data_IF_620112299345
#
_entry.id   IF_620112299345
#
_cell.length_a   1.000
_cell.length_b   1.000
_cell.length_c   1.000
_cell.angle_alpha   90.00
_cell.angle_beta   90.00
_cell.angle_gamma   90.00
#
_symmetry.space_group_name_H-M   'P 1'
#
loop_
_entity.id
_entity.type
_entity.pdbx_description
1 polymer ?
#
# COMPACT_ATOMS: atom_id res chain seq x y z
N UNK A 1 -28.75 -18.57 -7.40
CA UNK A 1 -27.89 -17.45 -8.17
C UNK A 1 -27.71 -15.91 -7.08
N UNK A 2 -27.04 -15.83 -6.47
CA UNK A 2 -26.57 -14.67 -6.17
C UNK A 2 -26.12 -13.37 -6.78
N UNK A 3 -26.52 -12.16 -6.54
CA UNK A 3 -26.24 -11.25 -7.53
C UNK A 3 -24.71 -10.83 -7.73
N UNK A 4 -23.67 -11.76 -7.49
CA UNK A 4 -22.73 -11.82 -7.62
C UNK A 4 -22.19 -12.94 -8.77
N UNK A 5 -22.97 -13.87 -8.51
CA UNK A 5 -23.21 -15.12 -9.72
C UNK A 5 -23.53 -14.34 -10.87
N UNK A 6 -24.54 -13.38 -10.98
CA UNK A 6 -25.27 -13.04 -12.06
C UNK A 6 -24.24 -11.86 -12.80
N UNK A 7 -23.30 -10.97 -12.10
CA UNK A 7 -22.13 -10.01 -12.44
C UNK A 7 -20.79 -10.87 -12.98
N UNK A 8 -20.88 -12.17 -12.42
CA UNK A 8 -19.68 -12.86 -13.24
C UNK A 8 -20.32 -13.70 -14.26
N UNK A 9 -21.37 -13.86 -14.56
CA UNK A 9 -21.88 -14.72 -15.72
C UNK A 9 -22.06 -13.32 -16.80
N UNK A 10 -22.43 -11.82 -16.11
CA UNK A 10 -22.82 -10.89 -17.55
C UNK A 10 -20.88 -10.86 -17.71
N UNK A 11 -20.25 -11.11 -17.03
CA UNK A 11 -18.51 -10.30 -17.65
C UNK A 11 -18.21 -11.76 -17.96
N UNK A 12 -18.83 -12.65 -17.74
CA UNK A 12 -18.14 -13.75 -18.30
C UNK A 12 -18.66 -14.13 -20.37
N UNK A 13 -19.79 -13.37 -20.68
CA UNK A 13 -20.86 -13.26 -21.48
C UNK A 13 -20.49 -11.95 -22.66
N UNK A 14 -19.46 -11.25 -21.82
CA UNK A 14 -18.80 -9.91 -22.31
C UNK A 14 -19.86 -9.03 -22.40
N UNK A 15 -21.07 -8.88 -21.23
CA UNK A 15 -22.30 -7.71 -20.94
C UNK A 15 -21.76 -6.85 -20.12
N UNK A 16 -21.12 -7.26 -19.67
CA UNK A 16 -20.45 -6.23 -18.69
C UNK A 16 -19.05 -6.25 -17.78
N UNK A 17 -18.73 -5.13 -17.92
CA UNK A 17 -16.84 -4.81 -18.03
C UNK A 17 -16.65 -4.15 -16.23
N UNK A 18 -17.19 -5.44 -15.29
CA UNK A 18 -17.12 -4.98 -14.07
C UNK A 18 -16.14 -4.94 -13.42
N UNK A 19 -14.82 -5.48 -14.18
CA UNK A 19 -13.73 -5.61 -13.83
C UNK A 19 -12.71 -4.72 -14.52
N UNK A 20 -13.46 -3.80 -14.96
CA UNK A 20 -12.79 -2.47 -15.44
C UNK A 20 -11.80 -1.67 -14.67
N UNK A 21 -12.96 -1.39 -13.34
CA UNK A 21 -12.44 -0.69 -12.04
C UNK A 21 -11.68 -1.66 -11.17
N UNK A 22 -10.67 -1.63 -10.49
CA UNK A 22 -10.29 -2.76 -9.29
C UNK A 22 -8.84 -2.00 -8.18
N UNK A 23 -8.60 -2.90 -7.30
CA UNK A 23 -7.58 -2.79 -6.06
C UNK A 23 -6.45 -2.53 -7.39
N UNK A 24 -6.19 -3.01 -8.72
CA UNK A 24 -4.80 -3.37 -9.20
C UNK A 24 -3.48 -2.28 -9.39
N UNK A 25 -3.92 -1.17 -7.92
CA UNK A 25 -2.87 -0.26 -7.67
C UNK A 25 -2.02 -0.78 -6.52
N UNK A 26 -0.65 -0.90 -6.71
CA UNK A 26 0.20 -1.53 -5.60
C UNK A 26 0.16 -0.45 -4.87
N UNK A 27 0.28 -0.67 -3.35
CA UNK A 27 0.14 0.39 -2.10
C UNK A 27 1.85 0.68 -2.11
N UNK A 28 2.42 0.06 -2.39
CA UNK A 28 3.94 0.63 -2.74
C UNK A 28 5.01 -0.04 -3.88
N UNK A 29 5.70 1.22 -3.98
CA UNK A 29 6.58 0.66 -5.10
C UNK A 29 7.65 1.34 -5.83
N UNK A 30 8.24 2.39 -4.31
CA UNK A 30 9.53 1.98 -4.51
C UNK A 30 10.33 1.27 -4.60
N UNK A 31 11.59 1.28 -5.05
CA UNK A 31 13.07 0.18 -4.93
C UNK A 31 12.31 -0.89 -5.56
N UNK A 32 12.11 -0.24 -7.01
CA UNK A 32 12.17 -1.82 -7.78
C UNK A 32 12.81 -1.50 -8.92
N UNK A 33 13.31 -2.46 -9.42
CA UNK A 33 14.14 -2.58 -10.38
C UNK A 33 13.56 -1.90 -11.95
N UNK A 34 12.41 -1.99 -12.42
CA UNK A 34 11.77 -0.91 -13.46
C UNK A 34 12.19 -0.01 -13.31
N UNK A 35 12.29 0.77 -11.90
CA UNK A 35 12.26 2.40 -11.40
C UNK A 35 14.12 2.83 -11.22
N UNK A 36 14.71 1.73 -11.03
CA UNK A 36 16.13 1.53 -11.58
C UNK A 36 16.90 2.47 -12.79
N UNK A 37 17.28 3.35 -12.79
CA UNK A 37 18.43 4.53 -13.61
C UNK A 37 19.99 4.50 -12.96
N UNK A 38 20.03 3.75 -11.87
CA UNK A 38 21.82 3.72 -10.89
C UNK A 38 22.83 3.01 -12.17
N UNK A 39 24.02 3.38 -12.38
CA UNK A 39 24.63 3.17 -13.37
C UNK A 39 25.07 1.73 -12.96
N UNK A 40 24.76 0.98 -11.69
CA UNK A 40 25.35 -0.13 -11.15
C UNK A 40 24.32 -0.92 -11.26
N UNK A 41 23.22 -1.01 -11.21
CA UNK A 41 22.33 -1.80 -10.65
C UNK A 41 21.66 -2.03 -10.11
N UNK A 42 21.44 -0.87 -8.74
CA UNK A 42 21.34 -0.68 -7.32
C UNK A 42 20.14 -0.37 -7.40
N UNK A 43 18.82 -0.87 -7.79
CA UNK A 43 17.46 -0.60 -7.96
C UNK A 43 16.58 -0.57 -6.42
N UNK A 44 17.41 -0.71 -5.25
CA UNK A 44 16.64 -0.63 -4.22
C UNK A 44 17.58 0.46 -3.28
N UNK A 45 18.56 1.11 -3.72
CA UNK A 45 18.75 1.63 -2.89
C UNK A 45 18.86 3.68 -4.23
N UNK A 46 18.18 3.44 -5.47
CA UNK A 46 18.09 4.25 -6.44
C UNK A 46 16.99 4.97 -5.92
N UNK A 47 16.29 4.27 -5.98
CA UNK A 47 15.22 4.91 -5.72
C UNK A 47 13.74 5.18 -4.10
N UNK A 48 14.45 5.14 -2.98
CA UNK A 48 14.11 4.89 -2.12
C UNK A 48 12.77 5.87 -1.33
N UNK A 49 12.25 5.24 -0.67
CA UNK A 49 10.89 5.70 0.09
C UNK A 49 11.12 6.97 -0.49
N UNK A 50 11.72 8.04 0.78
CA UNK A 50 12.32 9.27 0.73
C UNK A 50 11.56 9.90 -1.17
N UNK A 51 12.28 9.60 -2.18
CA UNK A 51 12.24 9.73 -3.33
C UNK A 51 10.91 9.66 -3.96
N UNK A 52 10.07 8.55 -3.13
CA UNK A 52 8.58 8.15 -3.83
C UNK A 52 8.15 9.23 -3.47
N UNK A 53 7.83 10.28 -2.92
CA UNK A 53 6.85 11.45 -2.54
C UNK A 53 7.10 12.52 -3.10
N UNK A 54 8.03 12.39 -4.03
CA UNK A 54 8.64 13.87 -4.69
C UNK A 54 8.92 13.39 -6.05
N UNK A 55 8.85 12.48 -6.51
CA UNK A 55 9.42 11.58 -7.89
C UNK A 55 8.16 10.94 -8.53
N UNK A 56 7.91 11.54 -9.96
CA UNK A 56 7.08 10.89 -10.75
C UNK A 56 7.61 9.74 -11.03
N UNK A 57 6.76 8.59 -11.05
CA UNK A 57 7.14 7.15 -11.46
C UNK A 57 7.30 7.01 -13.18
N UNK A 58 7.63 6.43 -13.49
CA UNK A 58 8.00 5.82 -15.39
C UNK A 58 6.86 4.57 -15.71
N UNK A 59 7.29 3.20 -14.86
CA UNK A 59 6.70 2.45 -14.86
C UNK A 59 5.14 1.77 -13.86
N UNK A 60 5.30 2.43 -12.83
CA UNK A 60 4.20 2.19 -11.85
C UNK A 60 3.80 3.50 -11.33
N UNK A 61 2.90 3.05 -10.44
CA UNK A 61 2.47 4.09 -9.32
C UNK A 61 1.72 3.58 -8.18
N UNK A 62 1.63 3.80 -6.85
CA UNK A 62 1.03 3.43 -5.26
C UNK A 62 0.56 4.26 -5.16
N UNK A 63 -0.74 3.43 -4.28
CA UNK A 63 -1.55 4.49 -3.21
C UNK A 63 -1.68 3.58 -2.19
N UNK A 64 -2.09 3.93 -0.66
CA UNK A 64 -2.91 3.15 0.22
C UNK A 64 -4.20 2.67 -0.06
N UNK A 65 -4.92 1.46 -0.05
CA UNK A 65 -6.11 1.01 -0.40
C UNK A 65 -6.94 1.71 -2.33
N UNK A 66 -6.06 1.85 -2.40
CA UNK A 66 -6.00 2.47 -4.16
C UNK A 66 -6.53 1.44 -5.42
N UNK A 67 -7.42 2.06 -6.12
CA UNK A 67 -8.10 1.56 -7.13
C UNK A 67 -7.59 2.17 -8.69
N UNK A 68 -7.65 1.67 -9.84
CA UNK A 68 -7.59 1.84 -11.02
C UNK A 68 -8.09 1.27 -12.07
N UNK A 69 -8.06 2.08 -13.05
CA UNK A 69 -8.74 0.93 -14.60
C UNK A 69 -7.87 -0.10 -14.43
N UNK A 70 -8.31 -0.92 -15.37
CA UNK A 70 -7.66 -2.32 -15.82
C UNK A 70 -6.11 -2.28 -16.49
N UNK A 71 -6.13 -0.60 -16.99
CA UNK A 71 -4.60 -0.48 -17.74
C UNK A 71 -4.14 0.65 -17.10
N UNK A 72 -4.36 0.61 -15.68
CA UNK A 72 -4.05 2.16 -15.16
C UNK A 72 -3.25 3.13 -15.79
N UNK A 73 -4.45 3.62 -16.20
CA UNK A 73 -4.92 4.59 -17.18
C UNK A 73 -4.96 6.06 -15.70
N UNK A 74 -5.93 5.90 -15.42
CA UNK A 74 -6.23 6.34 -14.17
C UNK A 74 -5.83 5.77 -13.00
N UNK A 75 -5.53 6.44 -11.83
CA UNK A 75 -5.06 6.06 -10.80
C UNK A 75 -5.71 6.68 -9.46
N UNK A 76 -5.96 6.22 -8.68
CA UNK A 76 -7.34 6.62 -7.38
C UNK A 76 -6.80 6.30 -6.08
N UNK A 77 -6.08 6.88 -5.02
CA UNK A 77 -6.25 6.94 -3.83
C UNK A 77 -6.08 7.77 -2.67
N UNK A 78 -6.83 7.26 -1.79
CA UNK A 78 -6.85 8.47 -0.71
C UNK A 78 -5.28 8.80 -0.15
N UNK A 79 -5.40 10.00 0.80
CA UNK A 79 -3.97 10.63 1.42
C UNK A 79 -4.28 11.21 2.72
N UNK A 80 -3.89 10.80 3.69
CA UNK A 80 -3.58 10.70 4.85
C UNK A 80 -2.90 11.90 5.69
N UNK A 81 -3.72 12.86 6.87
CA UNK A 81 -2.39 13.64 7.56
C UNK A 81 -2.94 13.47 9.05
N UNK A 82 -1.99 12.97 10.05
CA UNK A 82 -2.42 13.26 10.93
C UNK A 82 -2.19 14.80 11.91
N UNK A 83 -1.35 15.68 11.16
CA UNK A 83 -0.75 16.73 11.63
C UNK A 83 0.30 16.60 12.34
N UNK A 84 1.02 15.41 12.45
CA UNK A 84 2.40 15.29 12.98
C UNK A 84 3.17 14.67 12.68
N UNK A 85 2.93 13.74 11.37
CA UNK A 85 3.88 13.21 10.24
C UNK A 85 4.32 14.27 9.39
N UNK A 86 5.87 14.20 8.87
CA UNK A 86 6.73 14.72 7.75
C UNK A 86 6.18 15.01 6.49
N UNK A 87 4.87 13.87 6.47
CA UNK A 87 4.89 13.64 4.96
C UNK A 87 3.08 13.58 4.98
N UNK A 88 2.43 13.46 3.75
CA UNK A 88 1.56 13.14 3.85
C UNK A 88 1.40 11.01 3.76
N UNK A 89 1.03 10.56 4.28
CA UNK A 89 0.45 9.23 4.51
C UNK A 89 -0.07 8.75 2.90
N UNK A 90 0.25 8.58 1.80
CA UNK A 90 -0.22 7.68 0.32
C UNK A 90 0.30 6.70 0.11
N UNK A 91 1.41 5.90 0.52
CA UNK A 91 1.52 4.92 0.07
C UNK A 91 2.49 4.13 1.80
N UNK A 92 2.08 3.05 1.59
CA UNK A 92 3.00 1.83 2.67
C UNK A 92 4.10 2.15 2.68
N UNK A 93 4.72 2.23 4.33
CA UNK A 93 6.24 2.30 4.14
C UNK A 93 6.63 0.99 4.86
N UNK A 94 7.85 0.60 4.27
CA UNK A 94 8.47 -0.50 4.31
C UNK A 94 10.74 -0.20 4.36
N UNK A 95 11.07 -1.59 4.58
CA UNK A 95 12.43 -1.81 4.73
C UNK A 95 12.83 -2.09 3.39
N UNK A 96 13.74 -1.52 2.51
CA UNK A 96 14.36 -2.66 2.02
C UNK A 96 14.72 -3.93 2.25
N UNK A 97 15.47 -4.79 1.39
CA UNK A 97 16.30 -5.84 1.72
C UNK A 97 17.67 -5.91 2.41
N UNK A 98 17.85 -4.38 2.76
CA UNK A 98 19.20 -4.28 3.35
C UNK A 98 19.02 -3.73 4.51
N UNK A 99 17.94 -2.52 4.71
CA UNK A 99 17.32 -2.11 5.88
C UNK A 99 16.29 -3.32 6.70
N UNK A 100 15.93 -4.31 6.16
CA UNK A 100 15.26 -5.32 7.09
C UNK A 100 16.35 -6.78 7.47
N UNK A 101 16.53 -6.95 8.50
CA UNK A 101 17.12 -7.97 8.89
C UNK A 101 16.72 -9.65 8.57
N UNK A 102 15.22 -9.84 8.24
CA UNK A 102 14.78 -10.49 7.28
C UNK A 102 14.47 -10.44 5.66
N UNK A 103 14.79 -9.10 5.75
CA UNK A 103 14.75 -8.73 4.32
C UNK A 103 13.61 -7.87 3.93
N UNK A 104 12.70 -7.66 2.51
CA UNK A 104 12.18 -6.13 2.56
C UNK A 104 10.98 -6.81 3.88
N UNK A 105 10.40 -5.66 3.71
CA UNK A 105 9.32 -5.66 5.10
C UNK A 105 8.45 -4.82 5.30
N UNK A 106 7.19 -4.62 5.34
CA UNK A 106 5.87 -4.11 5.39
C UNK A 106 5.70 -3.37 6.77
N UNK A 107 6.58 -1.78 7.04
CA UNK A 107 6.34 -1.87 8.65
C UNK A 107 4.78 -1.17 8.87
N UNK A 108 3.71 -1.24 8.06
CA UNK A 108 2.58 -0.96 8.21
C UNK A 108 1.64 -2.02 9.10
N UNK A 109 0.70 -1.61 9.47
CA UNK A 109 -0.89 -2.16 10.03
C UNK A 109 -2.33 -1.99 8.69
N UNK A 110 -2.36 -2.80 8.19
CA UNK A 110 -3.59 -2.95 7.51
C UNK A 110 -4.38 -4.32 7.02
N UNK A 111 -5.72 -4.47 6.85
CA UNK A 111 -6.29 -5.63 6.98
C UNK A 111 -7.28 -5.13 5.17
N UNK A 112 -7.43 -6.09 4.58
CA UNK A 112 -8.31 -6.28 3.37
C UNK A 112 -9.50 -7.18 3.74
N UNK A 113 -10.51 -6.27 4.35
CA UNK A 113 -12.31 -6.97 5.37
C UNK A 113 -12.76 -7.89 4.33
N UNK A 114 -12.91 -7.21 3.16
CA UNK A 114 -13.88 -7.66 2.28
C UNK A 114 -13.58 -7.38 0.22
N UNK A 115 -13.90 -8.02 -0.59
CA UNK A 115 -13.80 -7.91 -1.99
C UNK A 115 -14.51 -8.85 -2.73
N UNK A 116 -15.84 -8.80 -3.50
CA UNK A 116 -16.30 -9.18 -3.89
C UNK A 116 -15.32 -9.71 -4.98
N UNK A 117 -15.61 -10.92 -6.08
CA UNK A 117 -15.15 -11.62 -7.51
C UNK A 117 -14.97 -10.36 -8.48
N UNK A 118 -16.15 -9.83 -8.39
CA UNK A 118 -16.31 -8.32 -9.67
C UNK A 118 -15.98 -6.78 -8.96
N UNK A 119 -15.29 -7.01 -7.73
CA UNK A 119 -15.03 -5.85 -7.45
C UNK A 119 -15.59 -4.89 -7.44
N UNK A 120 -17.09 -5.22 -7.19
CA UNK A 120 -18.39 -4.46 -6.79
C UNK A 120 -18.89 -3.98 -5.92
N UNK A 121 -17.59 -4.59 -4.99
CA UNK A 121 -17.50 -4.01 -3.34
C UNK A 121 -16.10 -3.99 -3.11
N UNK A 122 -15.45 -3.29 -2.21
CA UNK A 122 -13.85 -3.47 -1.49
C UNK A 122 -13.86 -2.94 -0.38
N UNK A 123 -13.24 -3.46 0.60
CA UNK A 123 -12.89 -3.25 2.04
C UNK A 123 -12.10 -2.89 2.57
N UNK A 124 -10.61 -1.73 3.13
CA UNK A 124 -9.61 -2.28 3.93
C UNK A 124 -9.71 -1.71 4.88
N UNK A 125 -8.96 -1.71 6.00
CA UNK A 125 -8.74 -1.16 7.28
C UNK A 125 -7.37 -0.79 7.17
N UNK A 126 -7.32 0.63 7.32
CA UNK A 126 -5.70 1.33 7.65
C UNK A 126 -5.53 1.85 8.93
N UNK A 127 -4.74 1.00 9.40
CA UNK A 127 -4.13 1.74 10.99
C UNK A 127 -3.04 3.18 11.34
N UNK A 128 -3.83 3.82 11.46
CA UNK A 128 -2.66 5.10 10.83
C UNK A 128 -2.28 5.98 12.64
N UNK A 129 -1.37 6.05 13.19
CA UNK A 129 -1.17 6.45 14.26
C UNK A 129 -1.53 7.90 14.16
N UNK A 130 -1.90 8.34 15.62
CA UNK A 130 -2.35 9.90 15.81
C UNK A 130 -0.74 10.57 15.70
N UNK A 131 0.47 10.02 16.40
CA UNK A 131 1.52 10.49 16.56
C UNK A 131 2.47 10.87 15.42
N UNK A 132 3.50 10.88 15.44
CA UNK A 132 4.23 10.97 13.98
C UNK A 132 5.14 9.61 14.04
N UNK A 133 4.53 9.21 12.43
CA UNK A 133 5.18 7.61 12.41
C UNK A 133 6.73 7.58 12.26
N UNK A 134 7.00 6.39 13.33
CA UNK A 134 8.21 6.13 13.39
C UNK A 134 9.43 5.85 12.10
N UNK A 135 9.44 6.64 11.31
CA UNK A 135 10.16 6.28 9.96
C UNK A 135 11.60 5.44 10.43
N UNK A 136 12.31 6.68 11.43
CA UNK A 136 13.62 6.64 11.91
C UNK A 136 14.32 5.75 12.39
N UNK A 137 13.01 5.45 13.68
CA UNK A 137 13.04 4.42 14.92
C UNK A 137 13.50 2.52 13.78
N UNK A 138 12.47 2.91 12.27
CA UNK A 138 12.09 1.30 12.55
C UNK A 138 13.83 1.38 11.49
N UNK A 139 14.21 1.99 10.87
CA UNK A 139 15.18 1.56 10.02
C UNK A 139 16.38 1.40 11.02
N UNK A 140 16.59 2.25 11.86
CA UNK A 140 17.67 2.17 12.82
C UNK A 140 17.69 0.77 13.92
N UNK A 141 16.72 0.34 13.78
CA UNK A 141 16.01 -0.73 15.02
C UNK A 141 16.72 -1.72 14.78
N UNK A 142 15.82 -2.02 12.90
CA UNK A 142 16.18 -3.24 12.37
C UNK A 142 17.59 -3.52 11.91
N UNK A 143 18.18 -1.84 10.54
CA UNK A 143 19.60 -2.43 10.59
C UNK A 143 20.75 -2.43 11.78
N UNK A 144 20.38 -2.36 12.99
CA UNK A 144 21.18 -3.21 14.05
C UNK A 144 21.15 -4.93 14.23
N UNK A 145 20.15 -5.04 13.69
CA UNK A 145 19.59 -6.50 14.31
C UNK A 145 20.19 -7.45 13.42
N UNK A 146 20.34 -8.90 13.73
CA UNK A 146 20.89 -9.80 13.13
C UNK A 146 19.76 -10.95 12.81
N UNK A 147 20.01 -11.84 11.82
CA UNK A 147 19.07 -12.65 11.25
C UNK A 147 18.56 -13.93 12.56
N UNK A 148 19.62 -13.86 13.71
CA UNK A 148 19.05 -14.68 14.78
C UNK A 148 17.65 -13.60 15.55
N UNK A 149 18.11 -12.44 15.16
CA UNK A 149 17.04 -11.59 16.15
C UNK A 149 15.81 -11.64 15.88
N UNK A 150 14.47 -11.38 15.93
CA UNK A 150 13.23 -11.15 15.85
C UNK A 150 13.29 -10.07 15.08
N UNK A 151 12.62 -9.45 14.27
CA UNK A 151 12.05 -8.36 13.32
C UNK A 151 11.54 -7.01 14.27
N UNK A 152 12.01 -5.89 14.23
CA UNK A 152 11.33 -4.89 14.56
C UNK A 152 10.09 -4.20 14.33
N UNK A 153 8.79 -4.74 15.11
CA UNK A 153 7.91 -3.96 14.29
C UNK A 153 7.37 -2.61 14.23
N UNK A 154 6.41 -2.43 13.82
CA UNK A 154 5.43 -0.95 14.33
C UNK A 154 4.76 -0.93 15.62
N UNK A 155 4.30 -2.05 16.01
CA UNK A 155 3.77 -2.40 17.56
C UNK A 155 4.85 -1.80 18.47
N UNK A 156 5.67 -2.62 18.36
CA UNK A 156 6.91 -2.60 19.32
C UNK A 156 7.45 -1.17 19.21
N UNK A 157 7.21 0.00 18.60
CA UNK A 157 7.20 1.47 18.87
C UNK A 157 6.33 1.91 20.05
N UNK A 158 5.44 1.46 20.47
CA UNK A 158 4.61 1.97 21.29
C UNK A 158 3.96 2.84 20.62
N UNK A 159 4.26 3.16 19.58
CA UNK A 159 3.26 4.48 18.72
C UNK A 159 1.66 4.26 18.62
N UNK A 160 1.33 2.89 18.39
CA UNK A 160 -0.26 2.68 18.79
C UNK A 160 -0.85 2.31 20.26
N UNK A 161 0.22 2.27 21.31
CA UNK A 161 -0.07 2.15 23.31
C UNK A 161 -1.43 3.20 23.63
N UNK A 162 -2.26 2.33 24.44
CA UNK A 162 -3.61 3.37 24.61
C UNK A 162 -4.15 3.48 23.59
N UNK A 163 -4.55 2.74 22.58
CA UNK A 163 -5.59 2.91 21.45
C UNK A 163 -5.17 3.91 20.52
N UNK A 164 -3.83 4.66 20.10
CA UNK A 164 -3.83 5.71 19.80
C UNK A 164 -3.32 5.97 18.45
N UNK A 165 -4.20 5.24 17.76
CA UNK A 165 -4.55 5.05 15.89
C UNK A 165 -5.98 5.73 15.56
N UNK A 166 -5.87 5.90 14.25
CA UNK A 166 -6.89 6.22 13.97
C UNK A 166 -7.43 4.69 13.06
N UNK A 167 -8.45 4.17 13.26
CA UNK A 167 -9.21 3.47 12.02
C UNK A 167 -9.68 3.85 11.00
N UNK A 168 -8.80 3.47 9.73
CA UNK A 168 -9.52 4.26 8.88
C UNK A 168 -10.04 3.03 7.81
N UNK A 169 -11.16 3.40 7.66
CA UNK A 169 -11.86 2.52 6.26
C UNK A 169 -11.91 3.07 4.90
N UNK A 170 -11.62 1.90 4.10
CA UNK A 170 -11.77 2.72 2.83
C UNK A 170 -12.42 1.35 2.36
N UNK A 171 -13.61 1.90 1.55
CA UNK A 171 -14.54 1.41 0.75
C UNK A 171 -15.15 1.83 -0.26
N UNK A 172 -15.28 0.67 -1.00
CA UNK A 172 -15.64 1.58 -3.00
C UNK A 172 -16.96 0.20 -3.34
N UNK A 173 -18.01 1.25 -3.69
CA UNK A 173 -19.13 0.69 -4.05
C UNK A 173 -19.45 0.85 -5.35
N UNK A 174 -19.71 -0.24 -6.20
CA UNK A 174 -20.28 -0.04 -7.62
C UNK A 174 -21.59 0.08 -7.56
N UNK A 175 -22.28 1.39 -8.08
CA UNK A 175 -23.84 1.43 -8.55
C UNK A 175 -23.94 0.53 -9.99
N UNK A 176 -22.86 0.44 -10.70
CA UNK A 176 -23.12 -0.53 -12.00
C UNK A 176 -21.55 -0.53 -12.79
N UNK A 177 -21.39 -1.33 -13.56
CA UNK A 177 -20.55 -2.12 -14.35
C UNK A 177 -19.28 -0.86 -14.57
N UNK A 178 -19.88 0.13 -15.23
CA UNK A 178 -19.01 1.44 -15.56
C UNK A 178 -18.03 2.43 -14.69
#
# INVERSE_FOLDING_TARGET
>A
MTREDQRLEDLRQGKAQWKRWGPYLSERQWGTVREDYSANGTAWEYFPHDHARSRAYRWGEDGIGGICDSHQRVCFAPAFWNRRDPILKERLFGLTGKEGNHGEDVKECYFYLDAAPTHSYLKMLYKYPRSEFPYARLVAENGRRTKADPEFELLDTGVFDGDRYFDIFVEYAKASAE
#
